data_IF_054933417551
#
_entry.id   IF_054933417551
#
_cell.length_a   1.000
_cell.length_b   1.000
_cell.length_c   1.000
_cell.angle_alpha   90.00
_cell.angle_beta   90.00
_cell.angle_gamma   90.00
#
_symmetry.space_group_name_H-M   'P 1'
#
loop_
_entity.id
_entity.type
_entity.pdbx_description
1 polymer ?
#
# COMPACT_ATOMS: atom_id res chain seq x y z
N UNK A 1 4.72 -44.73 -13.71
CA UNK A 1 3.61 -44.52 -13.72
C UNK A 1 3.42 -44.27 -11.65
N UNK A 2 3.91 -44.16 -10.80
CA UNK A 2 3.75 -43.84 -9.83
C UNK A 2 4.52 -42.59 -9.13
N UNK A 3 5.31 -42.46 -9.85
CA UNK A 3 6.64 -40.96 -9.09
C UNK A 3 5.39 -39.71 -10.08
N UNK A 4 4.61 -40.00 -10.88
CA UNK A 4 4.06 -38.97 -11.52
C UNK A 4 2.90 -38.53 -10.48
N UNK A 5 2.25 -39.65 -9.94
CA UNK A 5 1.05 -39.28 -8.68
C UNK A 5 1.85 -38.19 -7.37
N UNK A 6 2.77 -39.04 -6.84
CA UNK A 6 3.65 -38.06 -5.41
C UNK A 6 4.20 -37.17 -5.93
N UNK A 7 4.90 -36.79 -7.34
CA UNK A 7 4.93 -35.56 -7.66
C UNK A 7 3.61 -34.62 -7.73
N UNK A 8 2.69 -34.91 -8.11
CA UNK A 8 1.08 -34.09 -8.30
C UNK A 8 0.27 -33.69 -7.11
N UNK A 9 0.82 -34.89 -6.11
CA UNK A 9 0.10 -34.59 -4.86
C UNK A 9 1.68 -33.53 -4.20
N UNK A 10 2.66 -33.39 -4.59
CA UNK A 10 3.51 -32.64 -3.95
C UNK A 10 2.97 -31.12 -4.08
N UNK A 11 3.17 -31.19 -5.66
CA UNK A 11 2.43 -29.88 -6.05
C UNK A 11 1.43 -29.19 -5.43
N UNK A 12 0.49 -30.52 -5.69
CA UNK A 12 -1.02 -29.64 -4.99
C UNK A 12 -0.79 -29.34 -3.20
N UNK A 13 -0.22 -30.13 -2.65
CA UNK A 13 -0.03 -29.11 -1.07
C UNK A 13 1.43 -28.17 -0.84
N UNK A 14 1.77 -27.86 -2.03
CA UNK A 14 2.23 -26.59 -1.83
C UNK A 14 2.12 -25.27 -2.42
N UNK A 15 0.90 -25.59 -3.49
CA UNK A 15 -0.04 -24.89 -3.80
C UNK A 15 -0.89 -24.35 -2.74
N UNK A 16 -1.36 -24.94 -1.76
CA UNK A 16 -2.41 -25.54 -0.83
C UNK A 16 -1.87 -24.16 0.24
N UNK A 17 -0.43 -24.56 0.46
CA UNK A 17 0.33 -24.06 1.43
C UNK A 17 0.42 -22.33 1.45
N UNK A 18 0.88 -22.24 0.05
CA UNK A 18 1.07 -20.67 -0.70
C UNK A 18 -0.01 -20.26 -0.84
N UNK A 19 -1.08 -20.43 -0.74
CA UNK A 19 -2.48 -19.95 -0.87
C UNK A 19 -2.70 -19.63 0.75
N UNK A 20 -2.70 -20.53 1.26
CA UNK A 20 -2.93 -20.07 3.24
C UNK A 20 -2.02 -18.97 3.41
N UNK A 21 -0.52 -18.96 3.22
CA UNK A 21 0.39 -18.12 3.40
C UNK A 21 -0.05 -16.40 2.94
N UNK A 22 -0.77 -16.84 1.46
CA UNK A 22 -1.40 -15.54 0.95
C UNK A 22 -2.33 -14.63 1.37
N UNK A 23 -3.30 -16.01 2.11
CA UNK A 23 -4.35 -15.39 2.18
C UNK A 23 -4.11 -14.52 4.03
N UNK A 24 -3.15 -15.21 4.54
CA UNK A 24 -2.62 -14.45 5.96
C UNK A 24 -2.10 -13.21 5.79
N UNK A 25 -0.84 -13.07 4.78
CA UNK A 25 -0.93 -12.16 4.73
C UNK A 25 -1.39 -10.94 4.03
N UNK A 26 -2.40 -10.84 3.41
CA UNK A 26 -3.58 -9.84 2.56
C UNK A 26 -4.44 -9.70 3.90
N UNK A 27 -4.46 -10.48 4.74
CA UNK A 27 -5.32 -10.56 6.29
C UNK A 27 -4.62 -9.92 7.16
N UNK A 28 -3.51 -10.06 7.58
CA UNK A 28 -2.38 -8.55 7.94
C UNK A 28 -2.30 -7.68 8.14
N UNK A 29 -2.00 -7.35 6.13
CA UNK A 29 -2.40 -6.49 5.60
C UNK A 29 -3.27 -5.51 5.70
N UNK A 30 -4.08 -6.16 5.56
CA UNK A 30 -5.54 -5.25 5.97
C UNK A 30 -5.74 -5.03 7.27
N UNK A 31 -5.69 -5.87 8.34
CA UNK A 31 -5.52 -5.55 9.51
C UNK A 31 -5.06 -4.64 9.95
N UNK A 32 -3.56 -4.26 9.66
CA UNK A 32 -2.36 -3.23 10.41
C UNK A 32 -2.91 -1.60 9.53
N UNK A 33 -3.69 -1.97 8.25
CA UNK A 33 -4.16 -0.76 7.69
C UNK A 33 -5.72 -0.31 8.68
N UNK A 34 -6.55 -1.47 8.96
CA UNK A 34 -7.38 -0.99 9.68
C UNK A 34 -6.78 0.04 11.17
N UNK A 35 -5.76 -0.48 11.67
CA UNK A 35 -5.58 -0.21 13.14
C UNK A 35 -4.44 1.25 12.68
N UNK A 36 -3.93 1.38 12.04
CA UNK A 36 -3.12 2.35 11.82
C UNK A 36 -4.57 3.48 11.49
N UNK A 37 -5.36 3.33 10.65
CA UNK A 37 -6.10 4.32 10.20
C UNK A 37 -7.08 4.77 11.29
N UNK A 38 -7.63 3.79 12.38
CA UNK A 38 -8.56 4.54 13.91
C UNK A 38 -7.57 4.65 14.09
N UNK A 39 -6.32 4.46 14.77
CA UNK A 39 -5.53 5.63 15.32
C UNK A 39 -4.82 7.02 14.82
N UNK A 40 -5.08 6.89 13.89
CA UNK A 40 -4.64 8.27 13.16
C UNK A 40 -6.19 9.38 13.06
N UNK A 41 -7.58 8.17 12.79
CA UNK A 41 -8.80 8.80 12.64
C UNK A 41 -9.03 9.94 14.01
N UNK A 42 -8.64 9.24 15.26
CA UNK A 42 -8.32 9.87 16.18
C UNK A 42 -8.05 10.91 16.91
N UNK A 43 -6.79 11.03 16.29
CA UNK A 43 -5.50 12.16 16.30
C UNK A 43 -5.90 13.25 15.24
N UNK A 44 -6.61 12.81 14.26
CA UNK A 44 -7.49 14.48 13.15
C UNK A 44 -8.52 14.56 13.83
N UNK A 45 -9.07 13.80 14.58
CA UNK A 45 -10.39 13.75 15.01
C UNK A 45 -10.23 15.48 16.24
N UNK A 46 -9.01 15.13 16.81
CA UNK A 46 -8.83 16.18 18.10
C UNK A 46 -7.80 17.16 17.66
N UNK A 47 -7.38 17.24 16.22
CA UNK A 47 -6.79 18.08 15.40
C UNK A 47 -8.05 18.91 14.40
N UNK A 48 -8.97 18.92 14.85
CA UNK A 48 -10.31 19.37 13.66
C UNK A 48 -10.11 19.16 12.74
N UNK A 49 -9.39 18.05 11.96
CA UNK A 49 -9.12 18.34 10.41
C UNK A 49 -10.05 16.72 9.92
N UNK A 50 -11.44 17.87 10.17
CA UNK A 50 -12.52 16.64 9.62
C UNK A 50 -12.69 16.00 8.30
N UNK A 51 -12.17 16.69 7.48
CA UNK A 51 -12.23 15.83 6.04
C UNK A 51 -11.33 14.70 6.35
N UNK A 52 -10.04 14.90 6.58
CA UNK A 52 -9.48 13.17 7.11
C UNK A 52 -9.84 12.52 7.27
N UNK A 53 -10.32 12.82 8.90
CA UNK A 53 -11.57 11.87 9.64
C UNK A 53 -12.47 11.22 8.89
N UNK A 54 -13.43 11.95 7.70
CA UNK A 54 -14.30 10.99 6.71
C UNK A 54 -13.58 9.94 5.73
N UNK A 55 -12.11 10.89 5.28
CA UNK A 55 -11.40 10.29 4.47
C UNK A 55 -11.39 8.66 4.95
N UNK A 56 -10.58 9.04 6.27
CA UNK A 56 -10.26 7.40 7.22
C UNK A 56 -11.01 6.83 7.22
N UNK A 57 -12.22 7.35 7.90
CA UNK A 57 -13.74 6.11 8.17
C UNK A 57 -13.92 5.61 7.02
N UNK A 58 -14.16 6.50 5.65
CA UNK A 58 -14.39 5.62 4.31
C UNK A 58 -13.39 4.95 4.44
N UNK A 59 -12.15 5.19 3.99
CA UNK A 59 -11.08 4.09 3.78
C UNK A 59 -11.06 2.87 4.99
N UNK A 60 -11.11 2.61 6.30
CA UNK A 60 -11.59 1.85 7.31
C UNK A 60 -12.91 1.17 7.03
N UNK A 61 -13.89 1.27 6.51
CA UNK A 61 -15.15 0.64 5.70
C UNK A 61 -14.87 -0.31 4.36
N UNK A 62 -13.92 0.37 3.46
CA UNK A 62 -13.65 -0.22 2.15
C UNK A 62 -12.30 -1.57 2.76
N UNK A 63 -11.89 -0.97 3.57
CA UNK A 63 -10.98 -2.19 4.69
C UNK A 63 -11.90 -3.67 4.90
N UNK A 64 -12.59 -2.88 5.48
CA UNK A 64 -13.71 -4.19 6.19
C UNK A 64 -14.54 -4.40 5.40
N UNK A 65 -14.83 -4.42 4.37
CA UNK A 65 -15.56 -5.02 3.32
C UNK A 65 -14.39 -5.82 2.65
N UNK A 66 -13.13 -5.31 2.37
CA UNK A 66 -12.11 -5.84 1.54
C UNK A 66 -11.57 -7.14 2.09
N UNK A 67 -12.11 -7.55 3.69
CA UNK A 67 -11.96 -8.24 4.76
C UNK A 67 -13.14 -9.33 4.94
N UNK A 68 -14.10 -8.54 4.64
CA UNK A 68 -15.42 -9.66 4.12
C UNK A 68 -15.64 -10.37 2.96
N UNK A 69 -14.53 -9.51 1.78
CA UNK A 69 -14.89 -10.42 0.45
C UNK A 69 -13.74 -11.48 0.62
N UNK A 70 -12.78 -11.48 1.47
CA UNK A 70 -11.51 -12.65 1.79
C UNK A 70 -12.70 -14.00 2.58
N UNK A 71 -13.37 -13.41 3.91
CA UNK A 71 -14.00 -14.27 4.45
C UNK A 71 -15.22 -14.68 3.55
N UNK A 72 -15.78 -14.34 2.65
CA UNK A 72 -16.62 -15.45 1.31
C UNK A 72 -16.00 -15.95 0.22
N UNK A 73 -14.65 -16.25 0.83
CA UNK A 73 -13.66 -16.85 -0.39
C UNK A 73 -13.20 -16.38 -1.58
N UNK A 74 -13.99 -15.11 -1.54
CA UNK A 74 -13.02 -14.47 -3.00
C UNK A 74 -11.82 -13.99 -2.81
N UNK A 75 -10.78 -14.41 -2.04
CA UNK A 75 -9.71 -13.99 -2.24
C UNK A 75 -9.57 -12.74 -3.40
N UNK A 76 -9.33 -13.66 -4.61
CA UNK A 76 -8.49 -12.53 -5.44
C UNK A 76 -9.49 -11.11 -5.61
N UNK A 77 -10.92 -11.23 -5.30
CA UNK A 77 -11.13 -9.69 -5.27
C UNK A 77 -10.91 -9.01 -4.12
N UNK A 78 -11.40 -9.81 -2.78
CA UNK A 78 -10.88 -8.97 -1.66
C UNK A 78 -9.24 -8.42 -1.64
N UNK A 79 -8.21 -9.30 -2.31
CA UNK A 79 -6.71 -8.95 -2.57
C UNK A 79 -6.83 -7.58 -3.36
N UNK A 80 -7.79 -7.67 -4.72
CA UNK A 80 -7.39 -6.65 -5.82
C UNK A 80 -8.25 -5.37 -4.99
N UNK A 81 -9.48 -5.34 -4.16
CA UNK A 81 -9.75 -4.09 -3.85
C UNK A 81 -8.91 -3.87 -2.64
N UNK A 82 -8.25 -4.58 -1.73
CA UNK A 82 -7.34 -3.82 -0.95
C UNK A 82 -5.94 -3.17 -1.46
N UNK A 83 -5.44 -3.86 -2.87
CA UNK A 83 -4.79 -3.13 -3.70
C UNK A 83 -4.89 -1.58 -4.07
N UNK A 84 -6.35 -1.52 -4.69
CA UNK A 84 -6.73 -0.50 -5.24
C UNK A 84 -6.76 0.33 -4.46
N UNK A 85 -7.39 0.08 -3.21
CA UNK A 85 -7.38 0.70 -1.82
C UNK A 85 -5.82 1.40 -1.59
N UNK A 86 -5.06 0.85 -1.14
CA UNK A 86 -3.62 1.26 -0.97
C UNK A 86 -2.69 1.85 -1.98
N UNK A 87 -3.67 1.90 -2.86
CA UNK A 87 -2.94 2.94 -4.20
C UNK A 87 -3.70 4.41 -4.18
N UNK A 88 -5.03 4.24 -4.41
CA UNK A 88 -5.92 5.74 -4.75
C UNK A 88 -6.05 6.48 -3.77
N UNK A 89 -5.82 5.79 -2.07
CA UNK A 89 -5.33 6.79 -0.49
C UNK A 89 -3.99 7.32 -0.21
N UNK A 90 -3.26 6.59 -0.55
CA UNK A 90 -1.77 7.50 -0.71
C UNK A 90 -1.38 8.80 -1.54
N UNK A 91 -1.65 8.15 -2.86
CA UNK A 91 -2.01 8.80 -4.09
C UNK A 91 -2.29 10.24 -3.87
N UNK A 92 -3.74 9.89 -3.13
CA UNK A 92 -4.80 11.06 -2.80
C UNK A 92 -4.26 11.80 -1.72
N UNK A 93 -3.72 11.16 -0.49
CA UNK A 93 -2.95 11.89 0.69
C UNK A 93 -2.07 12.61 0.08
N UNK A 94 -1.09 12.26 -0.36
CA UNK A 94 -0.09 12.61 -0.63
C UNK A 94 -0.05 14.37 -1.82
N UNK A 95 -1.07 14.12 -2.27
CA UNK A 95 -1.46 15.30 -3.31
C UNK A 95 -2.76 16.26 -2.58
N UNK A 96 -3.14 16.34 -1.18
CA UNK A 96 -3.77 16.98 -1.13
C UNK A 96 -3.37 17.64 0.32
N UNK A 97 -2.68 16.55 1.26
CA UNK A 97 -3.14 16.73 2.41
C UNK A 97 -1.45 16.78 3.36
N UNK A 98 -0.33 15.69 2.27
CA UNK A 98 0.85 15.55 3.04
C UNK A 98 1.49 15.52 1.31
N UNK A 99 1.71 17.37 1.51
CA UNK A 99 2.64 17.79 0.23
C UNK A 99 4.32 17.95 1.04
N UNK A 100 4.75 17.56 -0.15
CA UNK A 100 7.08 17.15 0.50
C UNK A 100 7.11 18.97 0.70
N UNK A 101 7.53 19.13 1.95
CA UNK A 101 8.08 20.18 2.20
C UNK A 101 9.41 20.12 2.43
N UNK A 102 10.37 20.98 2.76
CA UNK A 102 11.37 20.39 3.20
C UNK A 102 11.35 20.33 4.67
N UNK A 103 11.11 20.79 5.33
CA UNK A 103 10.63 20.64 7.08
C UNK A 103 9.53 19.44 7.36
N UNK A 104 9.24 18.79 5.82
CA UNK A 104 8.57 17.47 7.05
C UNK A 104 7.87 16.89 5.29
N UNK A 105 9.25 15.58 4.99
CA UNK A 105 9.12 14.83 4.07
C UNK A 105 7.90 13.97 4.43
N UNK A 106 7.35 13.53 2.66
CA UNK A 106 6.31 12.60 2.80
C UNK A 106 6.40 11.12 3.26
N UNK A 107 5.30 11.09 4.28
CA UNK A 107 5.09 9.56 4.70
C UNK A 107 4.54 8.74 3.98
N UNK A 108 3.54 8.78 3.23
CA UNK A 108 2.42 8.40 3.08
C UNK A 108 2.66 7.50 2.13
N UNK A 109 3.75 7.91 1.06
CA UNK A 109 4.33 7.07 -0.26
C UNK A 109 4.50 5.59 0.60
N UNK A 110 4.95 5.55 1.38
CA UNK A 110 5.42 4.03 2.00
C UNK A 110 4.70 3.01 2.19
N UNK A 111 3.14 3.48 1.76
CA UNK A 111 1.68 2.17 1.66
C UNK A 111 1.91 1.17 0.30
N UNK A 112 2.55 2.17 -0.76
CA UNK A 112 2.75 2.05 -2.35
C UNK A 112 2.89 0.72 -2.66
N UNK A 113 4.54 0.11 -1.79
CA UNK A 113 5.01 -0.90 -2.19
C UNK A 113 4.63 -2.24 -1.40
N UNK A 114 3.70 -1.62 -0.20
CA UNK A 114 2.74 -2.73 0.39
C UNK A 114 1.70 -3.36 -0.64
N UNK A 115 1.26 -2.30 -1.28
CA UNK A 115 0.54 -2.58 -2.09
C UNK A 115 0.69 -3.31 -3.07
N UNK A 116 2.29 -3.02 -3.77
CA UNK A 116 2.26 -3.74 -5.27
C UNK A 116 2.94 -5.34 -4.63
N UNK A 117 3.27 -5.18 -3.58
CA UNK A 117 3.90 -6.91 -3.02
C UNK A 117 2.71 -7.56 -2.93
N UNK A 118 1.18 -7.12 -2.17
CA UNK A 118 0.58 -8.08 -1.98
C UNK A 118 -0.48 -8.30 -3.76
N UNK A 119 -0.54 -7.50 -4.40
CA UNK A 119 -0.43 -7.30 -5.76
C UNK A 119 -0.44 -8.71 -6.54
N UNK A 120 1.15 -8.25 -6.55
CA UNK A 120 2.12 -9.04 -7.05
C UNK A 120 2.13 -10.48 -6.73
N UNK A 121 1.99 -11.40 -5.41
CA UNK A 121 1.70 -12.30 -4.56
C UNK A 121 0.77 -12.65 -5.28
N UNK A 122 -0.73 -11.87 -5.31
CA UNK A 122 -2.08 -12.31 -5.64
C UNK A 122 -1.75 -12.69 -7.42
N UNK A 123 -1.23 -12.05 -8.02
CA UNK A 123 -0.73 -12.54 -9.33
C UNK A 123 -0.37 -13.60 -9.94
N UNK A 124 1.00 -13.81 -9.17
CA UNK A 124 1.57 -15.32 -9.48
C UNK A 124 0.41 -16.38 -8.82
N UNK A 125 -0.69 -16.37 -8.01
CA UNK A 125 -1.73 -17.23 -7.70
C UNK A 125 -2.67 -17.48 -8.61
N UNK A 126 -3.38 -16.69 -9.00
CA UNK A 126 -4.15 -16.28 -10.06
C UNK A 126 -4.20 -14.88 -11.29
N UNK A 127 -3.53 -15.13 -12.10
CA UNK A 127 -2.90 -13.53 -12.88
C UNK A 127 -4.17 -13.13 -13.48
N UNK A 128 -4.03 -11.60 -13.14
CA UNK A 128 -5.52 -10.94 -13.29
C UNK A 128 -4.95 -9.47 -13.87
N UNK A 129 -4.97 -9.33 -15.51
CA UNK A 129 -4.88 -8.03 -16.01
C UNK A 129 -4.38 -6.79 -14.92
N UNK A 130 -6.03 -6.73 -14.28
CA UNK A 130 -6.01 -5.70 -13.45
C UNK A 130 -4.81 -5.70 -12.38
N UNK A 131 -4.33 -6.64 -11.94
CA UNK A 131 -3.25 -7.03 -10.96
C UNK A 131 -2.18 -6.23 -11.59
N UNK A 132 -1.55 -6.48 -12.56
CA UNK A 132 -0.19 -5.75 -13.11
C UNK A 132 -0.51 -4.44 -13.28
N UNK A 133 -1.61 -3.81 -14.02
CA UNK A 133 -1.99 -2.71 -14.09
C UNK A 133 -1.78 -1.58 -12.45
N UNK A 134 -2.74 -2.34 -11.82
CA UNK A 134 -2.10 -1.89 -9.86
C UNK A 134 -1.07 -1.65 -9.84
N UNK A 135 -0.46 -2.89 -9.84
CA UNK A 135 1.57 -2.92 -9.79
C UNK A 135 1.81 -1.81 -9.85
N UNK A 136 2.00 -2.24 -11.82
CA UNK A 136 2.47 -0.67 -12.62
C UNK A 136 2.55 0.79 -12.03
N UNK A 137 1.05 1.19 -11.77
CA UNK A 137 0.48 2.19 -11.34
C UNK A 137 0.94 2.37 -9.81
N UNK A 138 1.01 1.62 -8.88
CA UNK A 138 1.58 1.94 -7.56
C UNK A 138 3.34 1.91 -7.44
N UNK A 139 3.92 1.28 -8.28
CA UNK A 139 5.38 1.62 -8.79
C UNK A 139 5.58 2.55 -9.78
N UNK A 140 5.03 3.22 -10.50
CA UNK A 140 4.71 4.39 -11.00
C UNK A 140 4.92 5.64 -10.34
N UNK A 141 3.21 5.63 -9.15
CA UNK A 141 3.14 6.63 -8.12
C UNK A 141 3.87 7.01 -7.39
N UNK A 142 5.31 5.75 -6.76
CA UNK A 142 6.21 5.91 -5.96
C UNK A 142 7.16 6.71 -6.76
N UNK A 143 7.66 6.42 -7.73
CA UNK A 143 8.71 7.06 -8.28
C UNK A 143 8.00 8.33 -8.55
N UNK A 144 7.03 8.68 -9.33
CA UNK A 144 6.57 9.89 -9.20
C UNK A 144 6.76 11.09 -7.52
N UNK A 145 6.95 10.67 -6.64
CA UNK A 145 6.30 11.13 -5.59
C UNK A 145 7.45 11.12 -4.88
N UNK A 146 8.86 10.41 -4.81
CA UNK A 146 9.69 10.24 -4.70
C UNK A 146 10.60 11.34 -5.59
N UNK A 147 10.68 11.32 -6.84
CA UNK A 147 11.26 12.07 -7.32
C UNK A 147 10.78 13.60 -7.15
N UNK A 148 9.48 14.14 -6.86
CA UNK A 148 8.97 15.50 -6.55
C UNK A 148 9.62 15.60 -4.93
N UNK A 149 9.58 14.80 -4.31
CA UNK A 149 10.93 14.95 -3.02
C UNK A 149 11.96 15.36 -3.26
N UNK A 150 12.38 15.11 -3.97
CA UNK A 150 13.58 14.71 -4.52
C UNK A 150 14.34 16.42 -4.91
N UNK A 151 13.38 16.53 -5.69
CA UNK A 151 13.60 18.24 -6.54
C UNK A 151 12.75 18.94 -5.08
N UNK A 152 12.48 18.87 -4.44
CA UNK A 152 12.42 19.96 -3.47
C UNK A 152 13.28 19.89 -2.55
N UNK A 153 14.01 18.90 -1.97
CA UNK A 153 15.11 18.80 -0.84
C UNK A 153 16.73 19.30 -1.55
N UNK A 154 16.71 19.06 -2.90
CA UNK A 154 18.23 19.61 -3.41
C UNK A 154 18.58 20.90 -3.37
N UNK A 155 17.51 21.69 -3.84
CA UNK A 155 17.56 23.64 -3.95
C UNK A 155 18.00 23.72 -2.21
N UNK A 156 17.16 23.18 -1.41
CA UNK A 156 17.35 23.61 0.05
C UNK A 156 18.79 23.12 0.42
N UNK A 157 18.65 22.22 0.26
CA UNK A 157 20.48 21.38 0.33
C UNK A 157 21.64 21.89 -0.02
N UNK A 158 21.79 22.66 -1.21
CA UNK A 158 22.38 23.42 -1.49
C UNK A 158 22.61 24.63 -1.32
N UNK A 159 21.58 25.68 -1.28
CA UNK A 159 21.58 26.98 -0.01
C UNK A 159 22.10 26.55 1.08
N UNK A 160 21.61 25.82 1.75
CA UNK A 160 22.68 25.45 3.06
C UNK A 160 23.38 25.07 3.32
N UNK A 161 24.32 24.38 1.97
CA UNK A 161 25.68 23.89 2.68
C UNK A 161 26.58 25.41 1.66
N UNK A 162 25.71 26.01 0.82
CA UNK A 162 26.39 27.34 0.40
C UNK A 162 26.67 28.50 1.47
N UNK A 163 25.34 28.73 2.11
CA UNK A 163 25.92 29.55 3.14
C UNK A 163 26.59 29.18 4.24
N UNK A 164 27.21 27.74 4.45
CA UNK A 164 27.93 27.12 5.66
C UNK A 164 29.14 27.33 4.89
N UNK A 165 29.33 27.29 3.48
CA UNK A 165 30.58 27.39 3.04
C UNK A 165 31.41 28.70 2.41
N UNK A 166 29.78 29.72 2.58
CA UNK A 166 30.49 31.01 2.59
C UNK A 166 29.94 32.30 3.58
N UNK A 167 29.28 31.73 4.03
CA UNK A 167 29.27 32.37 5.46
C UNK A 167 29.92 32.26 6.61
N UNK A 168 30.78 31.58 6.79
CA UNK A 168 31.94 31.30 7.48
C UNK A 168 33.66 31.90 7.73
#
# INVERSE_FOLDING_TARGET
>A
MITSSYFKKHKKHYRSLKDQQLTIAAKANIFICIIFCLFWTIYFAFAQMWVIVYMDICFTLISIFSFFLIYINRISAGILLSQAVLLVFPVVFCLFFDVATPDRPRVAHLFLPAGAILGYLNYRREPSFLQIVLILLSIAALYFLVEALLLSIVPYLYQKIFVIMVGG
#
